data_IF_315491470812
#
_entry.id   IF_315491470812
#
_cell.length_a   1.000
_cell.length_b   1.000
_cell.length_c   1.000
_cell.angle_alpha   90.00
_cell.angle_beta   90.00
_cell.angle_gamma   90.00
#
_symmetry.space_group_name_H-M   'P 1'
#
loop_
_entity.id
_entity.type
_entity.pdbx_description
1 polymer ?
#
# COMPACT_ATOMS: atom_id res chain seq x y z
N UNK A 1 39.53 -6.92 18.25
CA UNK A 1 39.85 -6.28 17.10
C UNK A 1 38.13 -6.59 16.00
N UNK A 2 37.63 -5.41 15.85
CA UNK A 2 36.75 -4.98 14.64
C UNK A 2 35.29 -6.29 14.83
N UNK A 3 34.51 -5.98 15.68
CA UNK A 3 32.87 -5.66 15.77
C UNK A 3 32.63 -4.93 14.58
N UNK A 4 32.20 -5.78 13.50
CA UNK A 4 31.01 -5.23 12.52
C UNK A 4 29.23 -5.04 12.88
N UNK A 5 29.08 -4.07 13.12
CA UNK A 5 27.66 -3.30 13.67
C UNK A 5 27.12 -3.75 12.15
N UNK A 6 25.64 -4.77 12.56
CA UNK A 6 24.51 -4.96 11.70
C UNK A 6 24.19 -3.40 10.44
N UNK A 7 24.54 -3.51 9.40
CA UNK A 7 23.93 -2.96 8.41
C UNK A 7 22.46 -2.65 8.90
N UNK A 8 22.52 -1.11 9.53
CA UNK A 8 20.89 -0.45 9.56
C UNK A 8 20.93 0.16 8.01
N UNK A 9 20.34 -0.52 7.24
CA UNK A 9 19.91 0.04 6.07
C UNK A 9 19.20 1.06 5.89
N UNK A 10 19.58 2.29 6.27
CA UNK A 10 18.88 3.33 5.77
C UNK A 10 18.90 3.90 4.65
N UNK A 11 18.14 3.91 3.60
CA UNK A 11 18.07 3.78 2.18
C UNK A 11 17.81 5.30 2.09
N UNK A 12 19.08 6.10 2.09
CA UNK A 12 18.93 7.67 2.34
C UNK A 12 17.97 7.85 1.05
N UNK A 13 17.12 9.55 0.77
CA UNK A 13 16.58 9.88 0.07
C UNK A 13 16.63 10.00 -1.51
N UNK A 14 17.69 9.86 -1.49
CA UNK A 14 18.58 10.14 -3.26
C UNK A 14 18.36 8.57 -3.99
N UNK A 15 18.18 7.55 -2.87
CA UNK A 15 18.00 6.55 -3.64
C UNK A 15 16.36 5.58 -3.87
N UNK A 16 15.39 6.72 -3.73
CA UNK A 16 14.15 6.35 -4.74
C UNK A 16 14.25 6.02 -5.87
N UNK A 17 14.68 4.54 -6.47
CA UNK A 17 15.11 4.26 -7.76
C UNK A 17 13.25 4.57 -8.31
N UNK A 18 12.25 5.20 -7.70
CA UNK A 18 11.02 5.08 -8.35
C UNK A 18 10.78 7.13 -9.10
N UNK A 19 10.70 7.14 -10.23
CA UNK A 19 10.16 8.17 -11.19
C UNK A 19 9.07 8.58 -10.43
N UNK A 20 8.78 9.92 -10.49
CA UNK A 20 7.37 10.34 -10.21
C UNK A 20 6.94 11.25 -11.35
N UNK A 21 5.40 11.27 -11.39
CA UNK A 21 4.76 10.74 -11.28
C UNK A 21 5.05 8.99 -12.24
N UNK A 22 4.39 8.02 -11.25
CA UNK A 22 4.85 6.65 -11.63
C UNK A 22 3.19 6.21 -11.13
N UNK A 23 2.26 5.20 -11.50
CA UNK A 23 1.40 4.15 -11.16
C UNK A 23 1.83 3.35 -10.84
N UNK A 24 1.87 3.24 -9.18
CA UNK A 24 2.15 1.96 -8.43
C UNK A 24 0.98 0.94 -7.75
N UNK A 25 1.06 -0.18 -8.41
CA UNK A 25 0.36 -1.48 -7.77
C UNK A 25 0.37 -1.47 -6.03
N UNK A 26 -0.34 -1.68 -5.10
CA UNK A 26 -0.61 -1.66 -4.07
C UNK A 26 -1.42 -3.17 -3.81
N UNK A 27 -0.84 -4.13 -2.54
CA UNK A 27 -1.83 -5.06 -2.70
C UNK A 27 -1.85 -5.16 -1.25
N UNK A 28 -3.29 -5.20 -0.90
CA UNK A 28 -3.63 -5.07 0.36
C UNK A 28 -4.70 -6.36 0.57
N UNK A 29 -4.10 -6.99 1.70
CA UNK A 29 -5.10 -8.02 2.23
C UNK A 29 -5.06 -7.69 3.62
N UNK A 30 -6.79 -7.98 3.32
CA UNK A 30 -7.28 -8.17 5.11
C UNK A 30 -8.90 -9.28 5.05
N UNK A 31 -9.37 -9.43 6.11
CA UNK A 31 -10.01 -10.34 6.22
C UNK A 31 -11.55 -10.21 5.53
N UNK A 32 -12.11 -11.24 5.05
CA UNK A 32 -13.61 -11.03 3.99
C UNK A 32 -14.26 -10.46 4.77
N UNK A 33 -15.05 -9.13 4.53
CA UNK A 33 -15.77 -8.26 4.80
C UNK A 33 -16.64 -7.28 3.87
N UNK A 34 -17.44 -6.87 3.60
CA UNK A 34 -18.26 -6.18 2.96
C UNK A 34 -18.08 -4.96 2.86
N UNK A 35 -17.08 -4.20 3.71
CA UNK A 35 -16.78 -2.97 4.20
C UNK A 35 -15.33 -2.63 4.08
N UNK A 36 -14.91 -3.80 3.55
CA UNK A 36 -13.23 -3.60 3.40
C UNK A 36 -12.99 -3.15 2.28
N UNK A 37 -13.48 -3.35 0.91
CA UNK A 37 -12.91 -3.16 -0.49
C UNK A 37 -13.54 -1.34 -0.04
N UNK A 38 -14.99 -1.23 -0.24
CA UNK A 38 -15.28 0.45 0.20
C UNK A 38 -14.54 1.42 1.54
N UNK A 39 -13.84 0.85 2.16
CA UNK A 39 -12.96 1.61 3.25
C UNK A 39 -12.21 1.64 2.96
N UNK A 40 -10.83 0.79 2.03
CA UNK A 40 -9.65 0.97 1.20
C UNK A 40 -9.82 1.75 0.30
N UNK A 41 -10.90 1.94 -0.88
CA UNK A 41 -11.04 3.04 -1.52
C UNK A 41 -11.34 4.18 -1.35
N UNK A 42 -12.01 4.70 -0.12
CA UNK A 42 -12.09 6.11 0.69
C UNK A 42 -10.90 5.96 1.22
N UNK A 43 -9.86 5.40 1.45
CA UNK A 43 -8.57 5.91 2.18
C UNK A 43 -7.87 6.13 1.03
N UNK A 44 -7.51 5.30 0.21
CA UNK A 44 -6.63 4.89 -0.94
C UNK A 44 -7.19 6.78 -1.76
N UNK A 45 -8.31 7.02 -1.72
CA UNK A 45 -9.01 8.34 -2.36
C UNK A 45 -8.75 9.63 -1.45
N UNK A 46 -8.84 9.35 -0.47
CA UNK A 46 -7.92 10.49 0.75
C UNK A 46 -6.17 10.93 0.50
N UNK A 47 -5.26 10.12 -0.60
CA UNK A 47 -4.38 10.22 -0.51
C UNK A 47 -4.24 10.17 -1.91
N UNK A 48 -4.74 9.93 -3.39
CA UNK A 48 -4.76 10.01 -4.49
C UNK A 48 -5.94 10.52 -4.97
N UNK A 49 -6.51 11.72 -5.34
CA UNK A 49 -7.70 12.16 -5.32
C UNK A 49 -8.07 11.95 -7.02
N UNK A 50 -7.42 11.18 -7.98
CA UNK A 50 -7.69 10.83 -8.95
C UNK A 50 -7.93 9.01 -9.41
N UNK A 51 -7.73 8.54 -8.00
CA UNK A 51 -8.01 6.79 -7.78
C UNK A 51 -9.40 6.81 -8.02
N UNK A 52 -9.87 5.63 -8.61
CA UNK A 52 -11.29 5.41 -8.89
C UNK A 52 -11.15 3.80 -8.20
N UNK A 53 -12.47 3.23 -8.45
CA UNK A 53 -12.95 1.89 -8.65
C UNK A 53 -12.21 0.98 -9.58
N UNK A 54 -12.22 1.85 -10.64
CA UNK A 54 -11.87 0.69 -12.09
C UNK A 54 -10.28 0.58 -11.76
N UNK A 55 -9.53 0.91 -11.09
CA UNK A 55 -8.03 1.10 -10.75
C UNK A 55 -7.88 -0.01 -9.47
N UNK A 56 -8.91 -0.67 -8.74
CA UNK A 56 -8.93 -1.62 -7.76
C UNK A 56 -9.73 -3.06 -8.36
N UNK A 57 -8.38 -3.70 -8.01
CA UNK A 57 -9.01 -5.16 -8.65
C UNK A 57 -9.08 -6.09 -7.29
N UNK A 58 -10.54 -6.47 -6.78
CA UNK A 58 -10.67 -7.53 -5.87
C UNK A 58 -10.63 -8.89 -6.02
N UNK A 59 -9.82 -9.57 -5.09
CA UNK A 59 -9.60 -10.96 -5.01
C UNK A 59 -9.65 -11.76 -4.07
N UNK A 60 -10.83 -12.37 -3.59
CA UNK A 60 -11.30 -13.45 -2.89
C UNK A 60 -10.25 -14.56 -2.56
N UNK A 61 -9.77 -14.84 -1.41
CA UNK A 61 -8.82 -15.78 -1.06
C UNK A 61 -9.33 -17.35 -1.18
N UNK A 62 -8.36 -18.11 -1.74
CA UNK A 62 -9.03 -19.35 -2.22
C UNK A 62 -9.77 -20.22 -1.08
N UNK A 63 -9.73 -19.60 0.51
CA UNK A 63 -10.38 -20.42 1.82
C UNK A 63 -11.45 -19.52 2.02
N UNK A 64 -11.13 -18.25 1.59
CA UNK A 64 -12.96 -17.77 2.02
C UNK A 64 -12.68 -16.45 3.07
N UNK A 65 -11.15 -16.67 4.14
CA UNK A 65 -11.02 -16.11 5.22
C UNK A 65 -10.78 -14.41 4.75
N UNK A 66 -10.09 -14.43 3.70
CA UNK A 66 -9.04 -13.28 3.70
C UNK A 66 -9.75 -12.69 1.80
N UNK A 67 -9.62 -11.38 1.98
CA UNK A 67 -9.85 -10.59 0.56
C UNK A 67 -8.53 -10.18 0.27
N UNK A 68 -8.02 -10.05 -0.67
CA UNK A 68 -6.74 -9.49 -1.64
C UNK A 68 -6.97 -8.21 -2.54
N UNK A 69 -6.78 -7.16 -2.45
CA UNK A 69 -7.47 -5.82 -3.06
C UNK A 69 -5.93 -5.18 -3.37
N UNK A 70 -6.11 -4.92 -5.22
CA UNK A 70 -4.65 -4.51 -5.69
C UNK A 70 -5.01 -3.50 -6.48
N UNK A 71 -4.89 -2.04 -5.36
CA UNK A 71 -4.82 -0.93 -5.97
C UNK A 71 -3.74 -0.22 -6.72
N UNK A 72 -3.68 0.26 -7.99
CA UNK A 72 -2.75 1.06 -8.76
C UNK A 72 -3.00 2.53 -8.59
N UNK A 73 -2.03 2.65 -7.67
CA UNK A 73 -2.26 4.25 -6.99
C UNK A 73 -1.44 5.51 -7.99
N UNK A 74 -1.82 6.66 -8.60
CA UNK A 74 -0.74 7.65 -9.35
C UNK A 74 0.33 7.92 -8.04
N UNK A 75 1.29 7.55 -7.81
CA UNK A 75 2.50 8.13 -6.75
C UNK A 75 2.66 9.41 -7.59
N UNK A 76 2.86 10.59 -6.70
CA UNK A 76 3.08 11.57 -7.23
C UNK A 76 4.29 12.71 -6.05
N UNK A 77 4.78 11.43 -5.29
CA UNK A 77 6.07 11.96 -4.25
C UNK A 77 6.26 10.36 -3.57
N UNK A 78 7.32 10.41 -2.63
CA UNK A 78 8.13 9.31 -2.19
C UNK A 78 7.31 9.84 -0.80
N UNK A 79 6.53 10.80 -0.45
CA UNK A 79 5.82 11.33 0.58
C UNK A 79 4.18 10.76 0.72
N UNK A 80 3.91 11.25 -0.35
CA UNK A 80 2.65 10.65 -0.74
C UNK A 80 2.49 8.94 -0.53
N UNK A 81 3.13 8.24 -0.84
CA UNK A 81 3.68 6.91 -1.02
C UNK A 81 3.62 6.48 0.39
N UNK A 82 4.21 6.84 1.20
CA UNK A 82 4.61 6.03 2.70
C UNK A 82 3.73 6.95 3.28
N UNK A 83 2.89 7.93 3.59
CA UNK A 83 1.75 8.32 3.97
C UNK A 83 0.53 7.19 3.72
N UNK A 84 0.22 6.89 2.53
CA UNK A 84 -0.52 5.87 2.27
C UNK A 84 0.13 4.45 2.52
N UNK A 85 0.94 4.06 2.79
CA UNK A 85 1.64 3.04 3.08
C UNK A 85 1.25 2.72 5.06
N UNK A 86 1.82 3.66 5.77
CA UNK A 86 1.51 4.10 7.11
C UNK A 86 -0.33 4.30 7.12
N UNK A 87 -0.53 4.63 6.69
CA UNK A 87 -2.31 4.55 6.39
C UNK A 87 -2.76 3.29 6.81
N UNK A 88 -2.60 2.42 5.52
CA UNK A 88 -2.99 0.82 5.08
C UNK A 88 -2.26 0.19 6.32
N UNK A 89 -1.30 -0.04 6.91
CA UNK A 89 -0.67 -0.48 7.72
C UNK A 89 -1.06 -0.45 9.01
N UNK A 90 -1.69 1.04 9.36
CA UNK A 90 -1.93 1.54 10.87
C UNK A 90 -3.60 1.12 10.74
N UNK A 91 -4.40 0.46 9.62
CA UNK A 91 -5.70 0.37 9.72
C UNK A 91 -6.04 -1.13 10.31
N UNK A 92 -6.87 -1.15 10.76
CA UNK A 92 -7.51 -2.73 11.63
C UNK A 92 -8.00 -3.71 10.94
N UNK A 93 -8.64 -3.42 9.40
CA UNK A 93 -8.95 -4.30 8.76
C UNK A 93 -7.74 -4.90 7.86
N UNK A 94 -6.30 -4.06 7.46
CA UNK A 94 -5.74 -4.51 6.96
C UNK A 94 -4.76 -5.14 7.80
N UNK A 95 -4.43 -6.37 6.96
CA UNK A 95 -3.51 -7.69 8.02
C UNK A 95 -1.81 -7.28 6.86
N UNK A 96 -1.82 -7.10 5.51
CA UNK A 96 -0.47 -7.51 5.00
C UNK A 96 -0.80 -6.08 3.65
N UNK A 97 0.19 -5.48 3.47
CA UNK A 97 0.29 -4.21 2.54
C UNK A 97 1.62 -5.17 1.54
N UNK A 98 1.90 -5.13 0.85
CA UNK A 98 3.16 -5.21 -0.51
C UNK A 98 2.74 -4.35 -1.50
#
# INVERSE_FOLDING_TARGET
MQTIPPSEHIIPPSESLIEYPSDFPIKIMGPTHVDFAPTMLELVISHDPTFHEGRMEERPSGKGNYTGLTVTVRAISREQLDALYMALSGHPMVKIVM
#
